data_IF_350234635405
#
_entry.id   IF_350234635405
#
_cell.length_a   1.000
_cell.length_b   1.000
_cell.length_c   1.000
_cell.angle_alpha   90.00
_cell.angle_beta   90.00
_cell.angle_gamma   90.00
#
_symmetry.space_group_name_H-M   'P 1'
#
loop_
_entity.id
_entity.type
_entity.pdbx_description
1 polymer ?
#
# COMPACT_ATOMS: atom_id res chain seq x y z
N UNK A 1 49.89 7.37 28.31
CA UNK A 1 49.93 8.80 27.39
C UNK A 1 48.87 10.08 28.22
N UNK A 2 49.24 10.88 28.81
CA UNK A 2 48.95 12.06 29.54
C UNK A 2 47.53 12.94 28.57
N UNK A 3 46.28 13.15 28.34
CA UNK A 3 45.85 13.21 27.84
C UNK A 3 45.20 14.94 27.80
N UNK A 4 46.07 15.26 28.90
CA UNK A 4 46.53 17.11 28.83
C UNK A 4 46.48 17.62 27.70
N UNK A 5 47.47 17.20 27.21
CA UNK A 5 48.08 18.37 26.04
C UNK A 5 48.52 17.47 24.72
N UNK A 6 47.13 16.99 24.69
CA UNK A 6 47.06 16.11 23.05
C UNK A 6 46.83 17.28 21.86
N UNK A 7 48.04 17.36 20.75
CA UNK A 7 47.51 17.85 19.56
C UNK A 7 46.92 17.49 18.26
N UNK A 8 46.53 17.84 17.45
CA UNK A 8 46.05 17.06 16.59
C UNK A 8 46.14 15.87 16.20
N UNK A 9 47.69 15.67 15.62
CA UNK A 9 47.88 14.37 14.90
C UNK A 9 48.04 13.39 16.18
N UNK A 10 48.31 13.46 17.39
CA UNK A 10 48.07 12.36 18.45
C UNK A 10 46.85 12.07 18.56
N UNK A 11 45.74 13.05 18.78
CA UNK A 11 44.59 13.06 19.18
C UNK A 11 43.89 11.77 17.89
N UNK A 12 44.37 12.22 16.56
CA UNK A 12 44.09 11.62 15.64
C UNK A 12 44.19 10.10 15.80
N UNK A 13 45.67 10.21 16.21
CA UNK A 13 46.09 8.65 15.90
C UNK A 13 45.50 8.04 16.92
N UNK A 14 45.22 8.41 18.20
CA UNK A 14 43.84 7.47 19.07
C UNK A 14 42.97 7.37 18.66
N UNK A 15 42.09 8.10 17.83
CA UNK A 15 40.71 8.06 17.39
C UNK A 15 41.23 6.87 16.19
N UNK A 16 42.22 7.13 15.51
CA UNK A 16 42.34 5.75 14.41
C UNK A 16 42.93 4.23 14.72
N UNK A 17 43.36 4.57 16.13
CA UNK A 17 43.85 3.34 16.21
C UNK A 17 43.20 2.49 17.23
N UNK A 18 42.19 2.98 17.97
CA UNK A 18 42.05 2.85 19.40
C UNK A 18 39.85 2.49 19.05
N UNK A 19 39.70 3.77 17.90
CA UNK A 19 38.20 3.37 18.03
C UNK A 19 38.23 2.79 16.12
N UNK A 20 38.70 3.50 15.31
CA UNK A 20 38.47 3.32 13.83
C UNK A 20 39.22 1.95 13.34
N UNK A 21 40.14 1.60 13.71
CA UNK A 21 40.72 0.24 13.13
C UNK A 21 39.68 -0.65 14.38
N UNK A 22 39.60 -0.40 15.85
CA UNK A 22 38.52 -1.53 16.22
C UNK A 22 37.67 -2.20 15.26
N UNK A 23 36.66 -0.94 15.14
CA UNK A 23 35.88 -0.85 14.21
C UNK A 23 35.88 -1.68 12.81
N UNK A 24 36.74 -1.11 12.12
CA UNK A 24 37.44 -1.73 10.91
C UNK A 24 37.21 -3.28 11.10
N UNK A 25 38.16 -3.68 12.01
CA UNK A 25 38.62 -5.20 12.38
C UNK A 25 37.00 -6.41 12.94
N UNK A 26 36.35 -5.18 13.30
CA UNK A 26 35.14 -6.06 13.73
C UNK A 26 34.49 -6.30 12.30
N UNK A 27 34.12 -5.25 11.57
CA UNK A 27 33.28 -5.22 10.27
C UNK A 27 34.11 -5.90 9.22
N UNK A 28 34.76 -6.18 9.64
CA UNK A 28 35.61 -7.40 8.82
C UNK A 28 35.25 -8.91 8.52
N UNK A 29 34.70 -8.82 9.68
CA UNK A 29 33.96 -10.52 10.40
C UNK A 29 32.44 -10.31 9.70
N UNK A 30 32.01 -11.98 8.98
CA UNK A 30 31.04 -12.22 7.65
C UNK A 30 29.84 -11.78 8.76
N UNK A 31 30.03 -12.15 10.00
CA UNK A 31 28.54 -11.87 11.20
C UNK A 31 28.38 -10.58 11.66
N UNK A 32 28.24 -9.69 11.58
CA UNK A 32 27.72 -8.67 12.27
C UNK A 32 26.47 -8.51 13.15
N UNK A 33 26.74 -8.45 14.42
CA UNK A 33 25.09 -7.97 15.18
C UNK A 33 24.68 -6.71 15.23
N UNK A 34 23.58 -6.27 14.50
CA UNK A 34 23.29 -5.20 14.39
C UNK A 34 23.57 -4.10 15.73
N UNK A 35 23.26 -4.97 17.11
CA UNK A 35 22.94 -4.12 18.52
C UNK A 35 24.35 -4.20 19.31
N UNK A 36 25.33 -4.82 18.46
CA UNK A 36 26.73 -5.50 19.69
C UNK A 36 26.94 -4.02 20.41
N UNK A 37 27.25 -3.87 21.38
CA UNK A 37 28.08 -3.13 21.91
C UNK A 37 29.83 -2.91 21.99
N UNK A 38 30.20 -2.76 21.15
CA UNK A 38 31.94 -2.84 20.50
C UNK A 38 32.69 -2.16 21.54
N UNK A 39 32.19 -1.30 22.29
CA UNK A 39 33.22 -0.13 23.03
C UNK A 39 32.64 -0.23 25.02
N UNK A 40 33.52 -0.65 25.56
CA UNK A 40 33.01 -0.72 26.97
C UNK A 40 32.74 1.17 27.71
N UNK A 41 31.91 1.41 28.59
CA UNK A 41 31.97 2.58 28.82
C UNK A 41 33.18 3.43 29.47
N UNK A 42 34.53 2.57 29.55
CA UNK A 42 35.67 3.23 29.81
C UNK A 42 36.46 3.51 28.46
N UNK A 43 36.08 2.75 27.57
CA UNK A 43 36.51 2.95 25.98
C UNK A 43 35.97 4.27 25.37
N UNK A 44 34.61 4.56 25.91
CA UNK A 44 33.96 4.78 25.44
C UNK A 44 33.99 6.80 26.19
N UNK A 45 34.70 6.99 27.29
CA UNK A 45 34.59 7.87 27.86
C UNK A 45 36.17 8.47 27.45
N UNK A 46 36.97 7.63 27.64
CA UNK A 46 38.07 7.94 27.05
C UNK A 46 38.21 8.55 25.72
N UNK A 47 37.99 7.93 24.28
CA UNK A 47 37.31 8.76 23.07
C UNK A 47 37.12 9.74 22.96
N UNK A 48 35.79 9.85 23.85
CA UNK A 48 35.08 11.22 23.73
C UNK A 48 35.91 12.37 24.44
N UNK A 49 36.97 11.96 26.08
CA UNK A 49 37.53 12.77 26.09
C UNK A 49 38.63 12.96 25.42
N UNK A 50 39.21 12.77 24.67
CA UNK A 50 40.07 12.70 23.42
C UNK A 50 39.85 13.43 22.52
N UNK A 51 38.24 13.93 21.81
CA UNK A 51 37.70 14.69 21.22
C UNK A 51 37.82 16.27 21.86
N UNK A 52 36.97 15.81 23.00
CA UNK A 52 36.89 16.96 24.03
C UNK A 52 37.72 17.65 24.29
N UNK A 53 38.63 17.43 24.66
CA UNK A 53 40.44 18.09 24.68
C UNK A 53 41.21 18.29 23.08
N UNK A 54 40.70 18.01 21.80
CA UNK A 54 40.84 18.59 21.05
C UNK A 54 40.32 19.97 20.11
N UNK A 55 38.82 19.64 20.69
CA UNK A 55 37.71 20.55 20.25
C UNK A 55 37.69 21.67 21.06
N UNK A 56 37.49 21.70 22.34
CA UNK A 56 37.48 22.33 23.37
C UNK A 56 38.42 23.51 24.05
N UNK A 57 39.56 23.92 22.97
CA UNK A 57 40.98 24.46 23.59
C UNK A 57 40.52 25.34 22.58
N UNK A 58 40.59 27.00 23.17
CA UNK A 58 41.18 28.50 22.23
C UNK A 58 41.55 28.25 21.22
N UNK A 59 41.21 28.96 20.25
CA UNK A 59 42.03 29.33 18.94
C UNK A 59 42.90 29.83 18.94
N UNK A 60 44.39 29.37 18.65
CA UNK A 60 44.28 28.68 16.94
C UNK A 60 44.22 27.24 17.40
N UNK A 61 44.06 26.64 18.69
CA UNK A 61 44.59 25.19 18.61
C UNK A 61 42.90 24.52 18.58
N UNK A 62 41.71 24.95 18.23
CA UNK A 62 40.60 24.26 18.26
C UNK A 62 40.33 23.50 16.91
N UNK A 63 40.63 22.70 16.59
CA UNK A 63 40.59 21.72 15.77
C UNK A 63 39.35 21.15 15.64
N UNK A 64 38.09 21.52 15.72
CA UNK A 64 36.67 20.77 15.87
C UNK A 64 36.68 21.09 13.75
N UNK A 65 37.21 22.05 13.34
CA UNK A 65 36.90 22.13 11.86
C UNK A 65 37.58 21.14 11.25
N UNK A 66 38.84 20.41 11.65
CA UNK A 66 39.90 19.64 10.87
C UNK A 66 39.21 18.37 11.47
N UNK A 67 38.80 17.97 12.56
CA UNK A 67 38.16 16.85 12.77
C UNK A 67 37.14 16.16 11.97
N UNK A 68 36.47 17.14 12.42
CA UNK A 68 34.90 17.42 10.96
C UNK A 68 35.32 16.92 9.59
N UNK A 69 36.59 17.53 8.95
CA UNK A 69 36.66 17.63 7.40
C UNK A 69 37.19 16.64 7.47
N UNK A 70 38.06 15.81 8.27
CA UNK A 70 39.18 14.42 8.41
C UNK A 70 38.33 13.39 8.33
N UNK A 71 37.39 13.39 9.53
CA UNK A 71 36.46 12.80 9.59
C UNK A 71 35.37 11.97 8.19
N UNK A 72 35.08 13.11 7.33
CA UNK A 72 34.64 12.83 6.14
C UNK A 72 35.21 12.04 5.16
N UNK A 73 36.82 12.77 5.04
CA UNK A 73 37.47 12.51 3.74
C UNK A 73 38.03 10.28 4.55
N UNK A 74 37.61 10.63 5.74
CA UNK A 74 38.38 8.81 5.86
C UNK A 74 36.99 7.95 5.73
N UNK A 75 35.91 8.18 6.19
CA UNK A 75 34.54 7.97 5.60
C UNK A 75 34.91 7.46 3.78
N UNK A 76 35.05 8.69 2.92
CA UNK A 76 34.91 8.78 1.65
C UNK A 76 36.03 7.77 1.37
N UNK A 77 37.16 7.95 1.61
CA UNK A 77 38.35 6.94 1.38
C UNK A 77 38.08 5.27 1.64
N UNK A 78 37.40 4.97 2.84
CA UNK A 78 36.63 3.79 3.00
C UNK A 78 35.95 3.02 1.95
N UNK A 79 34.86 3.74 1.88
CA UNK A 79 34.16 3.96 0.69
C UNK A 79 34.48 3.08 -0.50
N UNK A 80 35.63 4.32 -1.20
CA UNK A 80 36.21 3.68 -2.39
C UNK A 80 37.66 2.91 -2.59
N UNK A 81 38.43 2.38 -0.95
CA UNK A 81 38.94 1.38 -0.90
C UNK A 81 38.52 0.23 -0.63
N UNK A 82 37.51 0.07 -0.07
CA UNK A 82 36.67 -1.00 0.57
C UNK A 82 35.67 -1.50 -0.60
N UNK A 83 34.77 -0.99 -1.39
CA UNK A 83 33.59 -1.21 -1.25
C UNK A 83 33.62 -0.91 -3.32
N UNK A 84 33.76 0.25 -3.44
CA UNK A 84 33.98 0.26 -5.14
C UNK A 84 34.90 -0.84 -5.77
N UNK A 85 35.71 -1.52 -5.38
CA UNK A 85 36.51 -2.53 -5.86
C UNK A 85 35.72 -3.62 -6.34
N UNK A 86 34.75 -4.12 -5.21
CA UNK A 86 33.48 -5.15 -5.28
C UNK A 86 32.46 -4.46 -5.80
N UNK A 87 32.49 -3.94 -6.51
CA UNK A 87 31.13 -3.30 -7.66
C UNK A 87 31.91 -3.81 -9.04
N UNK A 88 33.53 -3.88 -9.62
CA UNK A 88 33.48 -3.84 -10.92
C UNK A 88 33.12 -5.02 -10.71
N UNK A 89 33.01 -5.68 -12.30
CA UNK A 89 32.16 -6.19 -13.07
C UNK A 89 31.44 -7.19 -12.49
N UNK A 90 30.56 -6.58 -11.44
CA UNK A 90 29.26 -7.43 -10.55
C UNK A 90 27.98 -6.86 -12.04
N UNK A 91 27.18 -7.67 -11.86
CA UNK A 91 25.89 -7.68 -12.39
C UNK A 91 25.18 -6.53 -11.39
N UNK A 92 23.88 -6.18 -11.46
CA UNK A 92 23.07 -4.98 -11.00
C UNK A 92 21.98 -5.71 -9.91
N UNK A 93 22.18 -6.77 -9.82
CA UNK A 93 21.63 -7.81 -8.90
C UNK A 93 22.46 -7.40 -7.58
N UNK A 94 24.15 -8.02 -8.01
CA UNK A 94 24.65 -8.64 -6.97
C UNK A 94 25.61 -7.06 -6.30
N UNK A 95 25.66 -5.92 -7.00
CA UNK A 95 26.08 -4.58 -6.71
C UNK A 95 25.00 -4.06 -6.12
N UNK A 96 23.71 -4.25 -6.07
CA UNK A 96 22.54 -3.89 -5.39
C UNK A 96 23.01 -4.59 -3.94
N UNK A 97 23.16 -5.94 -3.76
CA UNK A 97 23.57 -6.91 -2.62
C UNK A 97 24.48 -6.15 -1.75
N UNK A 98 25.79 -6.19 -2.69
CA UNK A 98 27.15 -5.36 -2.11
C UNK A 98 26.76 -4.00 -1.54
N UNK A 99 25.79 -3.22 -2.56
CA UNK A 99 25.56 -1.97 -1.92
C UNK A 99 25.09 -1.73 -0.55
N UNK A 100 24.13 -3.09 -0.07
CA UNK A 100 23.29 -3.04 0.88
C UNK A 100 23.85 -3.31 2.41
N UNK A 101 25.04 -4.20 1.98
CA UNK A 101 25.71 -5.01 3.13
C UNK A 101 26.89 -3.83 3.41
N UNK A 102 27.61 -2.85 2.56
CA UNK A 102 27.94 -2.11 2.58
C UNK A 102 27.82 -0.48 3.52
N UNK A 103 25.79 -0.92 3.40
CA UNK A 103 24.81 0.53 4.00
C UNK A 103 25.09 0.22 4.84
N UNK A 104 25.25 -1.30 5.31
CA UNK A 104 24.77 -1.92 6.93
C UNK A 104 26.02 -1.88 7.46
N UNK A 105 27.61 -2.30 7.26
CA UNK A 105 28.41 -1.58 8.02
C UNK A 105 29.16 -0.26 8.08
N UNK A 106 28.88 0.41 7.16
CA UNK A 106 29.02 2.39 6.83
C UNK A 106 28.18 2.67 8.40
N UNK A 107 26.95 2.34 8.80
CA UNK A 107 25.71 2.51 9.33
C UNK A 107 26.12 2.46 11.02
N UNK A 108 26.40 1.12 10.92
CA UNK A 108 26.91 0.82 12.38
C UNK A 108 28.48 1.52 12.38
N UNK A 109 29.73 1.83 11.65
CA UNK A 109 30.33 2.36 11.85
C UNK A 109 30.22 3.92 12.10
N UNK A 110 29.28 4.67 11.52
CA UNK A 110 29.22 5.79 11.13
C UNK A 110 28.29 5.89 13.03
N UNK A 111 27.43 5.18 13.44
CA UNK A 111 26.53 5.48 14.79
C UNK A 111 27.66 5.25 15.91
N UNK A 112 28.69 4.26 15.36
CA UNK A 112 29.99 4.34 17.16
C UNK A 112 30.59 5.20 16.80
N UNK A 113 31.16 6.04 15.40
CA UNK A 113 32.32 7.27 15.72
C UNK A 113 31.32 8.44 15.77
N UNK A 114 29.81 9.03 15.78
CA UNK A 114 29.41 9.78 15.78
C UNK A 114 28.96 10.46 17.18
N UNK A 115 29.09 8.91 18.14
CA UNK A 115 28.67 8.83 19.56
C UNK A 115 30.16 9.11 20.02
N UNK A 116 31.62 8.92 19.40
CA UNK A 116 33.09 9.47 20.14
C UNK A 116 32.70 10.96 19.65
N UNK A 117 32.54 11.61 18.23
CA UNK A 117 32.41 12.74 17.46
C UNK A 117 31.27 13.62 18.26
N UNK A 118 30.05 13.44 19.11
CA UNK A 118 29.18 14.15 19.49
C UNK A 118 29.70 15.52 20.15
N UNK A 119 30.69 15.64 20.57
CA UNK A 119 31.20 16.85 20.93
C UNK A 119 30.75 18.42 19.52
N UNK A 120 31.13 17.53 18.42
CA UNK A 120 31.13 18.50 17.60
C UNK A 120 29.79 18.60 16.90
N UNK A 121 28.47 17.79 17.46
CA UNK A 121 27.37 18.08 17.01
C UNK A 121 26.78 19.66 17.94
N UNK A 122 27.06 18.93 18.81
CA UNK A 122 26.41 20.28 19.85
C UNK A 122 27.31 21.43 19.49
N UNK A 123 28.60 21.70 19.62
CA UNK A 123 29.57 22.99 19.69
C UNK A 123 29.81 23.35 18.06
N UNK A 124 30.76 22.68 17.46
CA UNK A 124 31.10 23.22 16.07
C UNK A 124 29.86 23.28 15.15
N UNK A 125 28.82 22.33 14.61
CA UNK A 125 27.37 22.48 13.62
C UNK A 125 26.78 22.96 14.23
N UNK A 126 26.55 23.47 15.44
CA UNK A 126 25.70 24.41 16.07
C UNK A 126 26.76 25.68 15.58
N UNK A 127 26.96 26.19 16.36
CA UNK A 127 27.93 27.25 15.84
C UNK A 127 27.87 27.88 14.43
N UNK A 128 28.31 26.76 13.45
CA UNK A 128 28.80 27.08 11.98
C UNK A 128 27.70 26.74 11.11
N UNK A 129 26.24 26.51 11.17
CA UNK A 129 25.57 26.21 10.75
C UNK A 129 25.77 25.09 9.68
N UNK A 130 26.65 23.77 10.10
CA UNK A 130 27.25 23.09 9.37
C UNK A 130 25.91 21.55 9.24
N UNK A 131 26.00 20.98 8.31
CA UNK A 131 25.46 19.55 8.62
C UNK A 131 25.83 18.72 9.51
N UNK A 132 24.60 18.36 11.17
CA UNK A 132 25.26 16.98 11.75
C UNK A 132 25.68 15.87 11.28
N UNK A 133 26.43 15.43 12.58
CA UNK A 133 27.36 14.12 11.88
C UNK A 133 26.35 12.93 11.53
N UNK A 134 25.25 12.97 11.74
CA UNK A 134 24.63 11.87 10.98
C UNK A 134 24.53 12.20 9.64
N UNK A 135 23.54 13.90 9.32
CA UNK A 135 23.69 14.15 7.86
C UNK A 135 24.75 14.00 7.25
N UNK A 136 25.75 14.50 7.91
CA UNK A 136 27.45 14.24 7.26
C UNK A 136 27.71 13.10 6.54
N UNK A 137 26.98 12.07 7.40
CA UNK A 137 28.14 10.68 7.22
C UNK A 137 27.06 9.91 6.41
N UNK A 138 25.66 10.95 6.13
CA UNK A 138 24.39 10.24 4.68
C UNK A 138 24.83 10.16 4.20
N UNK A 139 25.35 12.07 3.77
CA UNK A 139 25.65 12.60 2.63
C UNK A 139 26.84 11.80 1.87
N UNK A 140 27.81 11.91 2.56
CA UNK A 140 29.23 11.18 2.18
C UNK A 140 28.84 9.79 1.29
N UNK A 141 28.00 8.64 2.03
CA UNK A 141 27.44 7.51 1.76
C UNK A 141 27.11 7.90 0.42
N UNK A 142 25.87 8.56 0.22
CA UNK A 142 25.33 9.23 -0.76
C UNK A 142 25.92 9.23 -2.28
N UNK A 143 26.79 10.51 -1.92
CA UNK A 143 27.70 11.17 -2.84
C UNK A 143 28.60 9.97 -3.99
N UNK A 144 29.27 9.20 -2.76
CA UNK A 144 30.50 8.67 -2.86
C UNK A 144 30.05 7.36 -3.72
N UNK A 145 29.09 6.80 -3.40
CA UNK A 145 28.53 5.10 -3.78
C UNK A 145 26.70 5.21 -4.17
N UNK A 146 25.89 5.47 -3.15
CA UNK A 146 24.65 5.40 -4.05
C UNK A 146 23.99 6.07 -4.54
N UNK A 147 24.53 7.20 -5.20
CA UNK A 147 24.26 7.95 -6.58
C UNK A 147 24.77 7.52 -8.26
N UNK A 148 25.66 6.56 -7.79
CA UNK A 148 26.33 5.62 -8.65
C UNK A 148 25.82 4.66 -9.30
N UNK A 149 24.98 3.87 -8.12
CA UNK A 149 24.07 2.60 -8.61
C UNK A 149 22.56 2.80 -8.08
N UNK A 150 22.45 4.24 -8.32
CA UNK A 150 20.80 4.45 -7.92
C UNK A 150 20.13 4.29 -9.57
N UNK A 151 20.60 4.06 -10.32
CA UNK A 151 19.62 3.30 -11.87
C UNK A 151 19.69 1.87 -11.32
N UNK A 152 20.60 1.54 -11.63
CA UNK A 152 20.88 -0.35 -10.86
C UNK A 152 19.38 -0.56 -10.40
N UNK A 153 19.85 0.00 -8.94
CA UNK A 153 18.67 -0.42 -7.89
C UNK A 153 17.77 -0.23 -8.66
N UNK A 154 17.57 0.97 -9.06
CA UNK A 154 15.52 0.89 -9.93
C UNK A 154 15.48 -0.37 -10.90
N UNK A 155 15.92 -0.80 -11.53
CA UNK A 155 15.81 -1.60 -12.33
C UNK A 155 15.82 -2.70 -11.46
N UNK A 156 16.70 -3.00 -10.51
CA UNK A 156 16.27 -4.55 -9.58
C UNK A 156 14.95 -4.23 -8.42
N UNK A 157 14.80 -3.26 -8.14
CA UNK A 157 13.13 -2.77 -7.66
C UNK A 157 11.99 -3.18 -8.53
N UNK A 158 12.33 -2.78 -9.94
CA UNK A 158 10.76 -3.00 -10.64
C UNK A 158 11.29 -4.96 -10.69
N UNK A 159 12.43 -5.46 -11.00
CA UNK A 159 12.30 -6.79 -11.31
C UNK A 159 11.86 -7.62 -10.31
N UNK A 160 12.37 -7.63 -9.28
CA UNK A 160 11.87 -8.06 -7.77
C UNK A 160 10.79 -7.78 -7.71
N UNK A 161 10.46 -7.06 -7.65
CA UNK A 161 8.74 -6.23 -7.37
C UNK A 161 8.10 -7.27 -8.43
N UNK A 162 8.35 -7.22 -9.52
CA UNK A 162 7.64 -8.37 -10.48
C UNK A 162 7.80 -9.89 -10.25
N UNK A 163 9.00 -10.25 -9.90
CA UNK A 163 9.32 -11.80 -9.85
C UNK A 163 8.09 -12.03 -8.37
N UNK A 164 8.08 -11.38 -7.60
CA UNK A 164 7.48 -11.11 -5.92
C UNK A 164 5.87 -11.80 -6.09
N UNK A 165 5.71 -11.28 -7.55
CA UNK A 165 4.04 -11.43 -7.98
C UNK A 165 3.77 -12.84 -8.57
N UNK A 166 4.73 -13.26 -9.14
CA UNK A 166 5.13 -14.62 -9.80
C UNK A 166 5.23 -15.89 -8.66
N UNK A 167 6.39 -15.62 -7.74
CA UNK A 167 7.06 -16.33 -6.80
C UNK A 167 7.38 -15.94 -5.92
N UNK A 168 6.78 -16.24 -4.51
CA UNK A 168 7.77 -15.37 -3.12
C UNK A 168 9.11 -15.75 -2.72
N UNK A 169 9.97 -15.45 -3.64
CA UNK A 169 11.33 -15.68 -2.86
C UNK A 169 11.44 -14.72 -1.89
N UNK A 170 11.82 -15.65 -0.67
CA UNK A 170 12.69 -14.98 0.57
C UNK A 170 13.99 -13.83 0.48
N UNK A 171 14.77 -14.49 0.31
CA UNK A 171 15.82 -13.72 -0.07
C UNK A 171 15.74 -12.41 -1.25
N UNK A 172 14.86 -12.47 -1.84
CA UNK A 172 14.34 -10.98 -2.88
C UNK A 172 13.54 -10.61 -2.00
N UNK A 173 12.67 -10.66 -1.40
CA UNK A 173 11.99 -10.10 -0.43
C UNK A 173 12.74 -9.45 0.91
N UNK A 174 13.44 -9.74 1.49
CA UNK A 174 14.64 -9.43 2.32
C UNK A 174 15.15 -8.13 1.93
N UNK A 175 15.84 -8.34 0.66
CA UNK A 175 16.63 -7.40 -0.23
C UNK A 175 15.75 -6.50 -0.40
N UNK A 176 14.67 -6.49 -0.79
CA UNK A 176 13.47 -5.33 -0.93
C UNK A 176 13.46 -4.83 0.24
N UNK A 177 13.33 -5.39 1.18
CA UNK A 177 13.37 -4.71 2.41
C UNK A 177 13.84 -3.93 2.85
N UNK A 178 15.44 -4.14 2.21
CA UNK A 178 16.43 -3.82 3.17
C UNK A 178 16.94 -2.40 2.19
N UNK A 179 16.40 -2.30 1.12
CA UNK A 179 16.72 -1.05 -0.15
C UNK A 179 15.54 0.09 0.62
N UNK A 180 14.40 -0.53 0.61
CA UNK A 180 13.32 0.73 1.04
C UNK A 180 13.62 1.06 2.80
N UNK A 181 14.42 -0.15 3.49
CA UNK A 181 14.85 0.56 4.70
C UNK A 181 15.86 1.95 3.99
N UNK A 182 16.93 1.47 3.62
CA UNK A 182 17.97 2.39 3.10
C UNK A 182 17.45 3.61 2.91
N UNK A 183 16.57 3.69 1.84
CA UNK A 183 15.82 4.42 1.30
C UNK A 183 15.66 5.75 2.51
N UNK A 184 14.96 5.29 3.05
CA UNK A 184 13.98 5.72 4.12
C UNK A 184 15.44 6.28 5.02
N UNK A 185 16.26 5.77 5.43
CA UNK A 185 17.47 6.28 6.50
C UNK A 185 17.97 7.80 5.03
N UNK A 186 18.17 7.12 4.33
CA UNK A 186 18.50 8.79 3.63
C UNK A 186 18.07 9.71 3.25
N UNK A 187 16.43 9.39 3.15
CA UNK A 187 15.40 10.63 2.75
C UNK A 187 15.44 11.10 4.59
N UNK A 188 15.52 10.48 5.41
CA UNK A 188 14.81 11.62 6.87
C UNK A 188 16.01 12.56 7.46
N UNK A 189 16.58 12.85 6.43
CA UNK A 189 17.69 14.12 6.63
C UNK A 189 17.99 14.70 5.24
N UNK A 190 17.36 14.53 4.24
CA UNK A 190 17.40 14.92 2.73
C UNK A 190 16.08 15.14 2.14
N UNK A 191 15.96 16.22 1.64
CA UNK A 191 14.50 16.79 1.15
C UNK A 191 14.50 16.31 -0.12
N UNK A 192 15.38 15.60 -0.94
CA UNK A 192 15.00 14.96 -2.31
C UNK A 192 14.05 13.99 -2.72
N UNK A 193 13.50 13.57 -1.28
CA UNK A 193 12.73 12.63 -1.65
C UNK A 193 12.48 11.06 -2.26
N UNK A 194 14.04 10.74 -1.81
CA UNK A 194 14.31 9.39 -3.02
C UNK A 194 13.45 8.59 -2.71
N UNK A 195 12.69 8.23 -2.23
CA UNK A 195 11.84 6.88 -2.06
C UNK A 195 10.44 7.02 -2.88
N UNK A 196 9.85 8.26 -3.16
CA UNK A 196 9.03 8.80 -3.66
C UNK A 196 9.34 8.78 -5.30
N UNK A 197 10.60 9.15 -5.89
CA UNK A 197 11.05 9.19 -7.23
C UNK A 197 11.31 7.71 -7.77
N UNK A 198 11.99 7.05 -6.90
CA UNK A 198 12.78 6.17 -7.48
C UNK A 198 11.87 4.83 -7.16
N UNK A 199 11.73 4.24 -5.65
CA UNK A 199 10.82 3.12 -5.64
C UNK A 199 9.27 3.32 -5.58
N UNK A 200 8.88 4.18 -5.37
CA UNK A 200 7.31 4.04 -5.13
C UNK A 200 6.97 4.47 -7.00
N UNK A 201 7.56 5.29 -7.36
CA UNK A 201 7.64 5.49 -9.43
C UNK A 201 7.26 4.03 -9.79
N UNK A 202 8.62 3.30 -9.51
CA UNK A 202 9.25 2.34 -10.33
C UNK A 202 7.43 1.15 -9.90
N UNK A 203 7.55 0.77 -8.52
CA UNK A 203 6.18 0.12 -8.47
C UNK A 203 5.29 0.44 -9.35
N UNK A 204 4.38 1.90 -9.21
CA UNK A 204 3.36 2.02 -9.69
C UNK A 204 3.76 2.06 -11.24
N UNK A 205 4.59 2.44 -12.11
CA UNK A 205 4.64 1.58 -13.32
C UNK A 205 4.55 0.25 -13.72
N UNK A 206 5.11 -0.57 -12.87
CA UNK A 206 5.27 -1.87 -12.97
C UNK A 206 3.70 -2.40 -12.79
N UNK A 207 3.24 -2.45 -11.87
CA UNK A 207 1.73 -2.13 -11.43
C UNK A 207 0.74 -1.67 -12.39
N UNK A 208 0.87 -0.55 -13.16
CA UNK A 208 0.08 -0.18 -14.26
C UNK A 208 0.56 -0.72 -15.58
N UNK A 209 1.85 -1.57 -15.85
CA UNK A 209 2.08 -2.70 -17.11
C UNK A 209 1.22 -3.93 -16.85
N UNK A 210 1.14 -4.11 -15.30
CA UNK A 210 1.24 -5.37 -15.31
C UNK A 210 -0.70 -5.59 -15.66
N UNK A 211 -1.43 -4.45 -14.88
CA UNK A 211 -2.97 -4.80 -14.66
C UNK A 211 -3.13 -4.20 -16.06
N UNK A 212 -2.74 -3.24 -16.81
CA UNK A 212 -3.05 -3.17 -18.24
C UNK A 212 -3.54 -4.53 -19.11
N UNK A 213 -2.25 -4.90 -18.81
CA UNK A 213 -2.35 -6.29 -19.73
C UNK A 213 -3.30 -7.47 -19.75
N UNK A 214 -3.25 -7.32 -18.11
CA UNK A 214 -4.43 -8.47 -17.32
C UNK A 214 -5.65 -8.07 -17.66
N UNK A 215 -5.83 -6.43 -17.52
CA UNK A 215 -7.41 -5.99 -17.74
C UNK A 215 -7.71 -6.33 -18.85
N UNK A 216 -7.02 -6.37 -20.05
CA UNK A 216 -7.16 -6.64 -21.56
C UNK A 216 -7.73 -8.08 -21.53
N UNK A 217 -6.59 -9.28 -20.84
CA UNK A 217 -7.04 -10.16 -21.07
C UNK A 217 -8.37 -11.14 -20.10
N UNK A 218 -8.60 -10.07 -19.01
CA UNK A 218 -9.89 -10.98 -18.08
C UNK A 218 -10.99 -10.25 -18.47
N UNK A 219 -11.55 -8.83 -19.41
CA UNK A 219 -11.92 -8.29 -19.87
C UNK A 219 -12.79 -9.04 -21.10
N UNK A 220 -11.93 -9.99 -21.87
CA UNK A 220 -12.13 -10.85 -23.14
C UNK A 220 -12.31 -12.30 -22.60
N UNK A 221 -11.88 -12.81 -21.30
CA UNK A 221 -11.89 -14.58 -21.47
C UNK A 221 -12.99 -14.71 -20.09
N UNK A 222 -13.08 -13.57 -19.10
CA UNK A 222 -13.90 -13.92 -17.95
C UNK A 222 -15.43 -13.36 -17.67
N UNK A 223 -16.27 -14.43 -17.54
CA UNK A 223 -17.29 -14.24 -17.31
C UNK A 223 -17.65 -13.42 -16.33
N UNK A 224 -18.26 -12.18 -16.16
CA UNK A 224 -18.58 -10.98 -15.61
C UNK A 224 -18.09 -11.33 -13.64
N UNK A 225 -19.02 -12.36 -13.23
CA UNK A 225 -18.97 -12.81 -11.69
C UNK A 225 -17.14 -12.88 -11.36
N UNK A 226 -16.84 -13.54 -12.31
CA UNK A 226 -14.98 -14.14 -11.94
C UNK A 226 -14.16 -12.76 -12.38
N UNK A 227 -14.26 -12.06 -13.29
CA UNK A 227 -14.09 -10.65 -13.69
C UNK A 227 -14.09 -9.78 -11.96
N UNK A 228 -15.13 -10.00 -11.88
CA UNK A 228 -15.18 -8.64 -9.75
C UNK A 228 -14.58 -9.41 -9.03
N UNK A 229 -14.77 -10.74 -9.24
CA UNK A 229 -13.92 -12.08 -8.02
C UNK A 229 -12.33 -11.50 -8.34
N UNK A 230 -11.77 -11.40 -9.62
CA UNK A 230 -10.66 -11.77 -9.85
C UNK A 230 -9.93 -10.35 -9.26
N UNK A 231 -10.71 -9.59 -9.36
CA UNK A 231 -10.49 -7.70 -8.89
C UNK A 231 -9.84 -7.42 -7.72
N UNK A 232 -11.29 -8.43 -6.87
CA UNK A 232 -10.99 -7.90 -5.39
C UNK A 232 -10.11 -9.01 -5.13
N UNK A 233 -9.32 -10.19 -5.08
CA UNK A 233 -8.64 -11.00 -4.99
C UNK A 233 -6.81 -10.22 -5.65
N UNK A 234 -6.75 -9.82 -6.30
CA UNK A 234 -5.74 -8.91 -7.36
C UNK A 234 -5.15 -7.13 -6.10
N UNK A 235 -6.28 -6.96 -5.42
CA UNK A 235 -6.23 -5.83 -4.58
C UNK A 235 -5.55 -6.34 -3.54
N UNK A 236 -6.33 -7.33 -2.72
CA UNK A 236 -6.07 -7.83 -1.61
C UNK A 236 -4.74 -8.63 -1.70
N UNK A 237 -4.43 -9.30 -2.78
CA UNK A 237 -3.06 -9.66 -3.03
C UNK A 237 -1.55 -8.77 -3.10
N UNK A 238 -1.97 -7.75 -3.97
CA UNK A 238 -1.03 -6.42 -4.26
C UNK A 238 -0.75 -5.39 -2.72
N UNK A 239 -1.77 -5.80 -2.25
CA UNK A 239 -1.84 -4.83 -0.23
C UNK A 239 -0.93 -5.78 0.36
N UNK A 240 -1.29 -7.06 0.55
CA UNK A 240 -1.12 -7.70 1.37
C UNK A 240 1.07 -7.97 0.78
N UNK A 241 0.97 -8.14 -0.28
CA UNK A 241 2.47 -8.15 -0.78
C UNK A 241 3.46 -6.78 -0.72
N UNK A 242 2.62 -5.46 -0.91
CA UNK A 242 3.16 -4.43 -0.24
C UNK A 242 3.29 -4.33 1.37
N UNK A 243 2.28 -4.63 1.80
CA UNK A 243 3.06 -4.53 3.57
C UNK A 243 3.72 -5.51 3.65
N UNK A 244 3.67 -6.28 3.19
CA UNK A 244 4.88 -7.55 3.32
C UNK A 244 6.41 -7.09 2.96
N UNK A 245 6.93 -6.11 2.31
CA UNK A 245 7.66 -5.15 2.13
C UNK A 245 8.41 -4.13 2.25
N UNK A 246 7.24 -3.64 3.57
CA UNK A 246 7.17 -2.56 4.56
C UNK A 246 7.46 -1.15 4.14
N UNK A 247 6.52 -1.43 2.66
CA UNK A 247 6.44 0.03 2.00
C UNK A 247 5.68 0.65 2.68
N UNK A 248 5.23 2.59 2.32
CA UNK A 248 4.80 3.24 3.12
C UNK A 248 3.46 3.02 3.20
N UNK A 249 2.18 3.96 3.52
CA UNK A 249 1.03 3.31 3.89
C UNK A 249 0.29 3.99 2.58
N UNK A 250 0.99 5.17 2.09
CA UNK A 250 0.73 6.05 0.95
C UNK A 250 1.12 5.37 -0.60
N UNK A 251 2.04 4.89 -0.71
CA UNK A 251 2.18 4.00 -1.77
C UNK A 251 1.42 2.97 -1.97
N UNK A 252 0.62 1.97 -0.74
CA UNK A 252 0.06 1.50 -0.79
C UNK A 252 -1.26 1.37 -1.12
N UNK A 253 -1.79 2.63 -0.21
CA UNK A 253 -2.67 3.31 -0.99
C UNK A 253 -3.09 3.74 -2.65
N UNK A 254 -1.42 4.30 -3.08
CA UNK A 254 -1.86 4.39 -4.30
C UNK A 254 -1.79 3.67 -5.57
N UNK A 255 -1.31 2.23 -5.53
CA UNK A 255 -1.01 0.73 -5.82
C UNK A 255 -2.50 0.49 -5.76
N UNK A 256 -3.59 0.39 -5.22
CA UNK A 256 -4.49 -0.34 -4.80
C UNK A 256 -5.62 0.76 -5.76
N UNK A 257 -5.71 2.16 -5.61
CA UNK A 257 -5.93 3.21 -6.24
C UNK A 257 -5.81 3.36 -7.92
N UNK A 258 -4.57 2.83 -8.50
CA UNK A 258 -3.95 2.37 -9.73
C UNK A 258 -5.00 0.69 -10.25
N UNK A 259 -5.08 0.04 -9.59
CA UNK A 259 -5.38 -1.28 -9.68
C UNK A 259 -7.20 -1.32 -9.98
N UNK A 260 -7.58 -0.06 -9.03
CA UNK A 260 -9.05 0.20 -9.07
C UNK A 260 -9.39 0.77 -10.42
N UNK A 261 -8.31 1.82 -10.73
CA UNK A 261 -8.74 2.34 -12.09
C UNK A 261 -8.33 2.00 -13.16
N UNK A 262 -7.70 1.14 -13.44
CA UNK A 262 -7.43 -0.03 -14.77
C UNK A 262 -8.49 -0.54 -15.01
N UNK A 263 -9.04 -1.43 -13.68
CA UNK A 263 -9.65 -2.82 -14.23
C UNK A 263 -11.05 -2.34 -14.06
N UNK A 264 -11.42 -1.01 -13.34
CA UNK A 264 -12.73 -0.99 -13.11
C UNK A 264 -13.42 0.52 -13.95
N UNK A 265 -12.69 1.55 -13.53
CA UNK A 265 -12.96 2.74 -14.16
C UNK A 265 -12.35 2.53 -15.60
N UNK A 266 -11.63 2.48 -16.48
CA UNK A 266 -11.01 2.35 -17.40
C UNK A 266 -12.06 1.26 -18.32
N UNK A 267 -12.73 0.78 -17.46
CA UNK A 267 -13.21 -0.50 -18.10
C UNK A 267 -14.64 -0.37 -17.99
N UNK A 268 -15.73 0.53 -17.36
CA UNK A 268 -16.27 1.15 -16.90
C UNK A 268 -17.62 1.00 -17.89
N UNK A 269 -17.42 1.32 -19.39
CA UNK A 269 -18.68 1.80 -20.30
C UNK A 269 -18.91 -0.11 -20.98
N UNK A 270 -17.61 -0.77 -21.10
CA UNK A 270 -17.74 -1.99 -21.42
C UNK A 270 -18.60 -2.73 -20.05
N UNK A 271 -18.04 -2.79 -18.99
CA UNK A 271 -18.70 -3.72 -18.08
C UNK A 271 -19.92 -2.78 -17.80
N UNK A 272 -20.87 -2.05 -18.09
CA UNK A 272 -21.71 -1.62 -17.73
C UNK A 272 -22.55 -1.45 -19.18
N UNK A 273 -22.52 -1.92 -20.17
CA UNK A 273 -22.71 -1.87 -21.26
C UNK A 273 -23.70 -3.62 -21.72
N UNK A 274 -22.80 -4.62 -20.94
CA UNK A 274 -23.47 -5.88 -21.03
C UNK A 274 -24.09 -6.17 -20.09
N UNK A 275 -25.39 -5.12 -19.97
CA UNK A 275 -26.35 -5.26 -18.80
C UNK A 275 -26.88 -6.87 -18.58
N UNK A 276 -26.69 -7.49 -19.76
CA UNK A 276 -26.96 -8.79 -19.17
C UNK A 276 -26.56 -9.62 -18.30
N UNK A 277 -25.43 -8.95 -17.51
CA UNK A 277 -24.35 -9.69 -16.65
C UNK A 277 -25.10 -9.70 -15.24
N UNK A 278 -25.31 -8.08 -14.88
CA UNK A 278 -26.05 -7.59 -13.93
C UNK A 278 -27.38 -8.21 -13.65
N UNK A 279 -28.27 -8.66 -14.88
CA UNK A 279 -29.44 -9.33 -15.20
C UNK A 279 -29.41 -10.72 -14.31
N UNK A 280 -28.71 -11.07 -15.07
CA UNK A 280 -28.12 -12.75 -14.56
C UNK A 280 -27.54 -12.70 -13.14
N UNK A 281 -27.39 -12.09 -12.81
CA UNK A 281 -26.78 -12.25 -10.88
C UNK A 281 -27.80 -11.61 -10.44
N UNK A 282 -28.69 -10.84 -10.43
CA UNK A 282 -30.31 -10.44 -10.21
C UNK A 282 -31.17 -11.50 -10.06
N UNK A 283 -31.58 -12.20 -11.51
CA UNK A 283 -32.37 -13.43 -11.68
C UNK A 283 -32.12 -14.63 -10.66
N UNK A 284 -30.19 -14.97 -10.98
CA UNK A 284 -30.19 -16.15 -10.01
C UNK A 284 -30.00 -15.21 -8.44
N UNK A 285 -30.22 -14.39 -8.03
CA UNK A 285 -29.76 -13.96 -6.78
C UNK A 285 -28.89 -14.01 -5.83
N UNK A 286 -27.75 -13.92 -6.69
CA UNK A 286 -26.05 -13.85 -5.87
C UNK A 286 -26.02 -12.77 -5.52
N UNK A 287 -26.21 -12.67 -4.00
CA UNK A 287 -26.16 -11.34 -3.25
C UNK A 287 -24.67 -11.18 -3.34
N UNK A 288 -24.11 -12.31 -2.80
CA UNK A 288 -22.81 -11.88 -2.75
C UNK A 288 -22.17 -11.36 -3.84
N UNK A 289 -21.72 -11.79 -5.19
CA UNK A 289 -21.47 -10.84 -6.10
C UNK A 289 -22.35 -9.88 -6.53
N UNK A 290 -23.43 -9.20 -6.15
CA UNK A 290 -23.88 -8.05 -6.20
C UNK A 290 -22.95 -7.37 -5.39
N UNK A 291 -23.29 -7.72 -3.70
CA UNK A 291 -22.43 -6.59 -2.99
C UNK A 291 -21.24 -6.92 -3.43
N UNK A 292 -19.89 -7.70 -3.53
CA UNK A 292 -19.00 -7.06 -4.41
C UNK A 292 -19.11 -5.90 -5.14
N UNK A 293 -19.50 -6.22 -6.21
CA UNK A 293 -20.22 -4.91 -7.71
C UNK A 293 -20.42 -3.98 -6.91
N UNK A 294 -21.65 -3.80 -6.13
CA UNK A 294 -21.70 -2.53 -5.58
C UNK A 294 -20.12 -2.20 -4.57
N UNK A 295 -19.96 -2.65 -3.88
CA UNK A 295 -18.83 -2.34 -3.45
C UNK A 295 -17.24 -1.68 -4.32
N UNK A 296 -16.81 -2.02 -5.73
CA UNK A 296 -16.18 -2.16 -6.24
C UNK A 296 -16.51 -0.83 -6.55
N UNK A 297 -18.17 -0.87 -6.95
CA UNK A 297 -18.45 0.08 -7.95
C UNK A 297 -18.82 1.53 -7.34
N UNK A 298 -18.83 1.39 -5.75
CA UNK A 298 -19.14 2.54 -4.83
C UNK A 298 -18.04 3.68 -4.92
N UNK A 299 -16.94 3.49 -5.20
CA UNK A 299 -15.61 4.37 -5.77
C UNK A 299 -15.53 4.90 -6.35
N UNK A 300 -16.67 4.54 -7.32
CA UNK A 300 -16.70 5.53 -9.02
C UNK A 300 -18.14 6.01 -8.88
N UNK A 301 -18.27 7.63 -8.57
CA UNK A 301 -20.07 7.88 -8.65
C UNK A 301 -20.81 7.58 -10.39
N UNK A 302 -20.17 7.50 -11.30
CA UNK A 302 -20.20 6.91 -12.16
C UNK A 302 -21.16 5.95 -12.79
N UNK A 303 -19.56 5.14 -12.42
CA UNK A 303 -20.13 3.20 -12.31
C UNK A 303 -21.74 3.34 -11.40
N UNK A 304 -21.75 3.97 -10.20
CA UNK A 304 -23.23 3.49 -9.37
C UNK A 304 -24.21 4.34 -9.95
N UNK A 305 -23.97 5.19 -10.52
CA UNK A 305 -25.14 5.75 -11.31
C UNK A 305 -25.84 4.55 -12.59
N UNK A 306 -24.81 4.30 -13.64
CA UNK A 306 -25.18 3.41 -14.29
C UNK A 306 -25.60 1.73 -13.77
N UNK A 307 -25.13 1.34 -12.91
CA UNK A 307 -25.34 0.18 -11.90
C UNK A 307 -26.58 0.58 -11.38
N UNK A 308 -27.09 1.85 -10.84
CA UNK A 308 -28.64 1.71 -10.71
C UNK A 308 -30.00 1.82 -11.63
N UNK A 309 -29.06 2.13 -12.52
CA UNK A 309 -29.92 2.78 -13.88
C UNK A 309 -30.27 0.97 -14.69
N UNK A 310 -29.29 0.21 -14.28
CA UNK A 310 -29.53 -1.39 -15.38
C UNK A 310 -30.67 -1.98 -14.09
N UNK A 311 -30.10 -1.95 -12.39
CA UNK A 311 -31.25 -2.56 -12.03
C UNK A 311 -32.51 -2.18 -11.61
N UNK A 312 -32.96 -0.57 -12.07
CA UNK A 312 -34.09 -0.24 -12.45
C UNK A 312 -34.62 -0.45 -13.62
N UNK A 313 -34.12 -0.44 -15.15
CA UNK A 313 -34.51 -1.61 -15.93
C UNK A 313 -34.92 -2.61 -15.73
N UNK A 314 -33.82 -3.53 -15.01
CA UNK A 314 -34.81 -5.35 -14.67
C UNK A 314 -35.78 -4.71 -13.76
N UNK A 315 -36.27 -4.11 -12.94
CA UNK A 315 -37.28 -4.36 -11.92
C UNK A 315 -38.17 -3.75 -12.97
N UNK A 316 -38.71 -2.84 -13.43
CA UNK A 316 -39.55 -2.65 -14.49
C UNK A 316 -39.58 -3.96 -15.78
N UNK A 317 -38.62 -4.30 -16.44
CA UNK A 317 -38.95 -5.32 -17.35
C UNK A 317 -39.77 -6.48 -16.21
N UNK A 318 -39.10 -7.46 -15.36
CA UNK A 318 -40.01 -8.36 -14.09
C UNK A 318 -41.18 -7.63 -13.26
N UNK A 319 -41.74 -6.77 -13.00
CA UNK A 319 -42.69 -5.71 -13.20
C UNK A 319 -43.97 -5.96 -14.14
N UNK A 320 -43.62 -5.69 -15.34
CA UNK A 320 -44.06 -5.52 -16.61
C UNK A 320 -44.44 -7.55 -16.74
N UNK A 321 -43.59 -8.29 -17.21
CA UNK A 321 -43.73 -9.51 -17.51
C UNK A 321 -44.95 -9.96 -16.29
N UNK A 322 -44.73 -9.74 -14.75
CA UNK A 322 -45.57 -9.66 -13.95
C UNK A 322 -47.08 -9.92 -14.12
N UNK A 323 -47.14 -8.06 -14.41
CA UNK A 323 -48.32 -8.18 -14.85
C UNK A 323 -49.02 -8.58 -16.08
N UNK A 324 -48.52 -8.67 -16.89
CA UNK A 324 -48.90 -8.97 -18.34
C UNK A 324 -49.19 -10.52 -17.93
N UNK A 325 -48.56 -11.62 -17.07
CA UNK A 325 -49.31 -12.56 -16.71
C UNK A 325 -50.37 -12.59 -16.12
N UNK A 326 -50.49 -11.75 -15.06
CA UNK A 326 -51.71 -11.62 -14.53
C UNK A 326 -53.08 -10.77 -15.13
N UNK A 327 -53.13 -10.33 -16.31
CA UNK A 327 -53.43 -9.76 -17.51
C UNK A 327 -54.41 -11.04 -17.98
N UNK A 328 -53.30 -11.84 -18.57
CA UNK A 328 -53.63 -13.15 -18.82
C UNK A 328 -54.44 -14.38 -18.49
N UNK A 329 -54.08 -14.43 -17.02
CA UNK A 329 -54.57 -15.08 -16.06
C UNK A 329 -56.03 -14.86 -15.70
N UNK A 330 -56.04 -13.12 -15.77
CA UNK A 330 -57.41 -12.81 -15.71
C UNK A 330 -58.46 -13.21 -16.76
N UNK A 331 -58.07 -12.99 -17.99
CA UNK A 331 -58.45 -13.05 -19.32
C UNK A 331 -58.94 -15.09 -19.58
N UNK A 332 -58.37 -15.76 -18.95
CA UNK A 332 -58.36 -17.05 -19.11
C UNK A 332 -59.21 -17.07 -17.93
N UNK A 333 -59.58 -16.87 -16.98
CA UNK A 333 -60.23 -16.94 -16.00
C UNK A 333 -62.19 -16.12 -16.42
N UNK A 334 -61.84 -15.22 -17.05
CA UNK A 334 -63.20 -14.96 -17.56
C UNK A 334 -63.55 -15.70 -18.87
N UNK A 335 -62.39 -16.12 -19.85
CA UNK A 335 -63.16 -16.82 -20.26
C UNK A 335 -63.68 -18.54 -20.10
N UNK A 336 -62.83 -18.53 -19.19
CA UNK A 336 -63.44 -20.11 -18.42
C UNK A 336 -64.49 -19.77 -17.56
N UNK A 337 -65.07 -18.75 -16.80
CA UNK A 337 -66.66 -18.41 -16.39
C UNK A 337 -67.53 -18.63 -17.53
N UNK A 338 -67.21 -17.96 -18.83
CA UNK A 338 -68.31 -18.00 -19.97
C UNK A 338 -68.34 -19.38 -20.60
N UNK A 339 -67.17 -20.16 -20.58
CA UNK A 339 -67.54 -21.44 -20.72
C UNK A 339 -69.06 -22.13 -19.99
N UNK A 340 -68.49 -21.90 -18.54
CA UNK A 340 -69.26 -22.55 -17.43
C UNK A 340 -70.82 -21.63 -17.46
N UNK A 341 -70.73 -20.56 -18.27
CA UNK A 341 -71.88 -19.99 -18.42
C UNK A 341 -73.30 -20.65 -19.26
N UNK A 342 -72.43 -20.70 -20.20
CA UNK A 342 -72.83 -21.63 -21.34
C UNK A 342 -73.46 -22.80 -21.59
N UNK A 343 -73.33 -23.86 -20.42
CA UNK A 343 -74.05 -25.25 -20.41
C UNK A 343 -74.95 -25.32 -19.05
N UNK A 344 -75.12 -24.03 -18.11
CA UNK A 344 -76.03 -24.08 -17.54
C UNK A 344 -77.24 -23.05 -17.57
N UNK A 345 -78.03 -23.12 -18.46
CA UNK A 345 -79.47 -22.80 -18.75
C UNK A 345 -80.28 -23.33 -18.77
N UNK A 346 -80.60 -24.03 -17.63
CA UNK A 346 -81.88 -24.66 -17.36
C UNK A 346 -81.83 -25.35 -15.77
N UNK A 347 -82.97 -24.78 -15.15
CA UNK A 347 -84.04 -25.91 -14.23
C UNK A 347 -83.09 -25.70 -12.76
N UNK A 348 -84.09 -24.54 -11.95
CA UNK A 348 -84.41 -24.80 -10.90
C UNK A 348 -83.91 -25.28 -9.57
N UNK A 349 -83.63 -24.46 -8.40
CA UNK A 349 -83.87 -24.60 -7.02
C UNK A 349 -83.00 -25.59 -6.04
N UNK A 350 -82.61 -24.28 -5.15
CA UNK A 350 -82.05 -24.59 -3.68
C UNK A 350 -81.01 -25.36 -3.35
N UNK A 351 -80.71 -24.95 -2.27
CA UNK A 351 -79.62 -25.72 -1.11
C UNK A 351 -78.03 -25.52 -1.37
N UNK A 352 -77.54 -24.45 -0.24
CA UNK A 352 -76.87 -24.92 1.18
C UNK A 352 -75.53 -25.85 0.52
N UNK A 353 -74.04 -24.87 0.30
CA UNK A 353 -73.17 -25.16 2.16
C UNK A 353 -72.24 -24.18 1.79
N UNK A 354 -71.80 -23.46 2.52
CA UNK A 354 -70.55 -23.00 3.13
C UNK A 354 -69.31 -23.56 2.69
N UNK A 355 -68.28 -22.60 2.75
CA UNK A 355 -67.16 -22.61 3.68
C UNK A 355 -66.25 -21.00 3.50
N UNK A 356 -66.77 -20.13 4.37
CA UNK A 356 -65.83 -19.34 5.21
C UNK A 356 -65.01 -19.88 5.81
N UNK A 357 -63.47 -19.78 5.45
CA UNK A 357 -62.54 -19.77 6.77
C UNK A 357 -61.59 -18.59 6.78
N UNK A 358 -61.87 -17.54 7.37
CA UNK A 358 -61.53 -16.24 8.52
C UNK A 358 -60.13 -16.61 9.81
N UNK A 359 -59.04 -16.14 9.48
CA UNK A 359 -58.56 -15.67 10.89
C UNK A 359 -57.66 -14.72 10.70
N UNK A 360 -58.03 -13.70 10.60
CA UNK A 360 -57.39 -12.05 11.45
C UNK A 360 -55.77 -12.04 12.01
N UNK A 361 -55.44 -10.91 11.92
CA UNK A 361 -54.34 -10.01 12.39
C UNK A 361 -53.83 -10.72 13.95
N UNK A 362 -52.41 -10.37 13.93
CA UNK A 362 -52.61 -10.17 15.54
C UNK A 362 -51.66 -8.54 15.41
N UNK A 363 -50.75 -8.47 16.26
CA UNK A 363 -49.81 -7.09 16.39
C UNK A 363 -49.78 -5.97 15.70
N UNK A 364 -50.70 -4.80 16.18
CA UNK A 364 -50.66 -3.56 16.25
C UNK A 364 -50.76 -3.06 17.76
N UNK A 365 -49.86 -2.54 18.39
CA UNK A 365 -50.03 -2.03 19.76
C UNK A 365 -49.04 -0.69 19.65
N UNK A 366 -49.74 1.00 19.59
CA UNK A 366 -49.57 2.20 19.94
C UNK A 366 -48.30 2.51 20.08
N UNK A 367 -47.78 3.97 19.20
CA UNK A 367 -48.01 5.23 20.42
C UNK A 367 -48.24 6.42 19.49
N UNK A 368 -49.26 7.15 19.18
CA UNK A 368 -49.39 8.38 18.84
C UNK A 368 -48.20 9.44 18.68
N UNK A 369 -47.96 10.24 17.78
CA UNK A 369 -47.80 11.67 18.03
C UNK A 369 -48.16 12.32 16.92
N UNK A 370 -49.15 13.18 16.51
CA UNK A 370 -49.29 14.07 15.99
C UNK A 370 -48.69 14.77 14.42
N UNK A 371 -49.43 14.58 13.31
CA UNK A 371 -49.47 15.90 12.37
C UNK A 371 -48.47 16.74 11.58
N UNK A 372 -48.00 16.87 10.88
CA UNK A 372 -48.33 18.23 10.02
C UNK A 372 -47.88 17.41 8.42
N UNK A 373 -48.46 17.79 7.03
CA UNK A 373 -48.30 18.24 6.01
C UNK A 373 -46.78 18.35 5.13
N UNK A 374 -47.20 17.53 4.13
CA UNK A 374 -46.61 17.80 2.72
C UNK A 374 -45.59 17.30 2.69
N UNK A 375 -44.97 16.17 1.32
CA UNK A 375 -44.77 16.35 0.16
C UNK A 375 -44.51 14.93 -0.39
N UNK A 376 -45.30 14.52 -1.92
CA UNK A 376 -45.22 13.17 -2.49
C UNK A 376 -43.72 12.83 -2.81
N UNK A 377 -43.34 11.66 -2.68
CA UNK A 377 -42.67 11.10 -2.53
C UNK A 377 -43.23 9.39 -3.72
N UNK A 378 -42.27 9.62 -4.94
CA UNK A 378 -43.18 8.81 -5.90
C UNK A 378 -42.99 6.99 -5.30
N UNK A 379 -43.38 6.10 -5.62
CA UNK A 379 -43.38 4.43 -4.82
C UNK A 379 -42.39 3.74 -5.44
N UNK A 380 -41.66 4.42 -6.13
CA UNK A 380 -40.10 3.52 -7.08
C UNK A 380 -39.12 3.87 -5.55
N UNK A 381 -39.25 4.58 -4.46
CA UNK A 381 -37.89 4.77 -3.03
C UNK A 381 -37.96 3.77 -2.13
N UNK A 382 -39.08 2.83 -2.25
CA UNK A 382 -39.80 2.22 -1.17
C UNK A 382 -39.16 0.90 -1.65
N UNK A 383 -39.16 0.19 -2.57
CA UNK A 383 -39.13 -0.96 -3.38
C UNK A 383 -37.06 -1.00 -3.40
N UNK A 384 -36.51 -0.25 -3.41
CA UNK A 384 -34.91 0.27 -3.15
C UNK A 384 -34.42 -0.03 -2.17
N UNK A 385 -35.27 0.14 -0.74
CA UNK A 385 -34.75 0.20 0.74
C UNK A 385 -34.79 -1.14 1.00
N UNK A 386 -36.23 -2.16 0.80
CA UNK A 386 -36.39 -3.39 1.27
C UNK A 386 -34.83 -4.20 0.69
N UNK A 387 -34.32 -4.41 -0.39
CA UNK A 387 -33.60 -4.95 -1.18
C UNK A 387 -32.25 -4.64 -0.41
N UNK A 388 -32.11 -3.08 -0.19
CA UNK A 388 -30.90 -2.82 0.09
C UNK A 388 -30.44 -3.19 1.71
N UNK A 389 -31.64 -3.31 2.14
CA UNK A 389 -31.62 -3.87 3.80
C UNK A 389 -31.26 -5.30 4.14
N UNK A 390 -31.53 -6.04 3.10
CA UNK A 390 -30.98 -7.63 2.74
C UNK A 390 -29.45 -7.42 2.40
N UNK A 391 -28.69 -6.14 1.63
CA UNK A 391 -27.63 -6.86 0.85
C UNK A 391 -26.57 -6.21 2.47
N UNK A 392 -26.90 -5.51 3.44
CA UNK A 392 -26.41 -5.42 4.85
C UNK A 392 -25.91 -6.28 5.74
N UNK A 393 -25.91 -7.86 5.24
CA UNK A 393 -25.25 -8.57 5.87
C UNK A 393 -24.49 -9.37 5.19
#
# INVERSE_FOLDING_TARGET
>A
MNVVNINFEGGGRIIREEAMGKLEKYLENEHIEKNKNLFSATEYTRLYTVVYNMCAKKNPFCYSKEVYRKYGESLSMYTIDKIKPLLKNSDELNKTKILIDAWFKYSFYTKWMNKFLRYLDRYYVEYNSSLCLSAYTKNIFKITLFNELREDIKNIIYEIYNNLRLQEEIDQKELFCNIVELYKELDNESNEKMYEHDIEKKIVENVNNFYKKKAEEWINDYPFDDYIISIENAIEKEYEKNKSLNLNDDTCEKVTNIIVKILIYEKLNTLIDNKNNIFHLLKNNNLSSLRRTYILFSYFPEALTGLKKIIGEYIKMEGNELKDKYVQLSRKMHMSKNVNNMQNVDDNTMEDNDNYIDISNDDNNNNDTAYTYHEYRTDDDIILCDYMTLIKL
#
